data_IF_841403160936
#
_entry.id   IF_841403160936
#
_cell.length_a   1.000
_cell.length_b   1.000
_cell.length_c   1.000
_cell.angle_alpha   90.00
_cell.angle_beta   90.00
_cell.angle_gamma   90.00
#
_symmetry.space_group_name_H-M   'P 1'
#
loop_
_entity.id
_entity.type
_entity.pdbx_description
1 polymer ?
#
# COMPACT_ATOMS: atom_id res chain seq x y z
N UNK A 1 -7.41 -5.48 17.90
CA UNK A 1 -7.07 -6.60 18.72
C UNK A 1 -5.90 -7.62 17.69
N UNK A 2 -6.62 -7.51 16.31
CA UNK A 2 -5.66 -8.59 15.30
C UNK A 2 -4.49 -8.18 14.91
N UNK A 3 -3.96 -7.30 15.28
CA UNK A 3 -2.59 -6.85 14.52
C UNK A 3 -1.32 -7.58 15.69
N UNK A 4 -1.48 -7.59 16.80
CA UNK A 4 -0.91 -8.03 17.71
C UNK A 4 -0.43 -9.78 17.94
N UNK A 5 -1.37 -10.00 17.26
CA UNK A 5 -1.71 -11.82 16.66
C UNK A 5 -1.06 -12.20 16.15
N UNK A 6 -0.75 -11.32 14.77
CA UNK A 6 -0.51 -11.57 13.63
C UNK A 6 1.25 -11.25 14.09
N UNK A 7 1.87 -10.29 14.65
CA UNK A 7 2.97 -9.75 15.55
C UNK A 7 3.83 -11.07 16.12
N UNK A 8 2.73 -11.73 16.74
CA UNK A 8 3.06 -12.56 17.44
C UNK A 8 3.30 -14.26 16.60
N UNK A 9 2.99 -14.00 15.20
CA UNK A 9 2.95 -15.41 14.25
C UNK A 9 3.49 -14.87 12.83
N UNK A 10 4.89 -14.77 13.16
CA UNK A 10 5.67 -14.68 11.34
C UNK A 10 4.63 -15.33 10.15
N UNK A 11 4.69 -16.26 10.17
CA UNK A 11 4.15 -17.17 8.90
C UNK A 11 2.53 -16.19 8.66
N UNK A 12 1.71 -16.02 9.85
CA UNK A 12 0.17 -15.32 9.31
C UNK A 12 0.78 -13.85 8.81
N UNK A 13 2.07 -13.38 9.28
CA UNK A 13 1.54 -12.06 9.33
C UNK A 13 2.65 -11.96 7.55
N UNK A 14 3.53 -12.42 7.10
CA UNK A 14 4.12 -12.97 5.77
C UNK A 14 2.90 -13.65 5.09
N UNK A 15 2.21 -14.22 5.40
CA UNK A 15 0.83 -14.37 4.20
C UNK A 15 0.14 -13.20 4.15
N UNK A 16 -0.73 -12.49 5.24
CA UNK A 16 -1.30 -11.85 5.27
C UNK A 16 -0.26 -10.44 4.02
N UNK A 17 0.61 -10.22 4.26
CA UNK A 17 1.11 -9.05 3.59
C UNK A 17 1.52 -9.84 2.11
N UNK A 18 1.95 -10.55 2.08
CA UNK A 18 1.76 -11.28 0.39
C UNK A 18 0.24 -11.32 -0.03
N UNK A 19 -0.88 -11.67 0.51
CA UNK A 19 -2.15 -11.43 0.00
C UNK A 19 -2.50 -10.13 -0.24
N UNK A 20 -2.34 -9.05 -0.17
CA UNK A 20 -2.47 -7.76 0.66
C UNK A 20 -1.31 -7.00 -0.37
N UNK A 21 0.04 -7.33 -0.88
CA UNK A 21 0.83 -6.36 -1.00
C UNK A 21 1.57 -7.14 -2.26
N UNK A 22 0.72 -8.57 -2.48
CA UNK A 22 1.98 -9.07 -3.07
C UNK A 22 2.90 -8.83 -4.70
N UNK A 23 1.62 -8.60 -5.32
CA UNK A 23 2.16 -7.89 -6.58
C UNK A 23 3.12 -6.69 -6.80
N UNK A 24 3.25 -5.98 -5.47
CA UNK A 24 3.87 -4.67 -5.36
C UNK A 24 4.93 -5.22 -5.03
N UNK A 25 5.20 -6.28 -4.24
CA UNK A 25 6.63 -7.22 -3.55
C UNK A 25 7.16 -7.98 -4.97
N UNK A 26 6.70 -8.11 -6.33
CA UNK A 26 7.52 -8.76 -7.01
C UNK A 26 8.21 -7.75 -7.41
N UNK A 27 9.63 -8.51 -7.64
CA UNK A 27 10.68 -7.56 -8.34
C UNK A 27 10.31 -7.05 -9.94
N UNK A 28 9.63 -8.21 -10.59
CA UNK A 28 9.48 -7.81 -12.18
C UNK A 28 8.49 -6.90 -12.10
N UNK A 29 7.63 -6.64 -10.80
CA UNK A 29 6.84 -4.91 -10.87
C UNK A 29 7.45 -3.89 -11.55
N UNK A 30 7.10 -3.15 -12.71
CA UNK A 30 7.51 -2.13 -12.90
C UNK A 30 7.39 -1.06 -11.86
N UNK A 31 8.33 -0.21 -11.96
CA UNK A 31 8.25 1.09 -10.62
C UNK A 31 7.63 0.78 -9.52
N UNK A 32 8.16 -0.70 -8.94
CA UNK A 32 7.35 -0.78 -7.26
C UNK A 32 7.65 0.14 -6.56
N UNK A 33 9.08 0.63 -6.55
CA UNK A 33 9.24 1.49 -5.15
C UNK A 33 8.41 2.87 -5.55
N UNK A 34 8.29 3.41 -6.47
CA UNK A 34 7.48 4.76 -6.87
C UNK A 34 6.01 4.04 -6.11
N UNK A 35 4.99 3.23 -7.12
CA UNK A 35 4.08 3.03 -6.45
C UNK A 35 3.86 2.36 -5.16
N UNK A 36 4.96 1.70 -4.09
CA UNK A 36 5.09 1.61 -2.73
C UNK A 36 5.03 2.83 -1.98
N UNK A 37 6.10 3.70 -2.08
CA UNK A 37 5.83 5.17 -1.94
C UNK A 37 4.65 5.88 -2.12
N UNK A 38 4.22 5.81 -3.30
CA UNK A 38 2.44 6.13 -3.70
C UNK A 38 1.49 5.85 -2.48
N UNK A 39 1.53 4.48 -2.68
CA UNK A 39 0.66 3.91 -1.77
C UNK A 39 0.63 4.47 -0.23
N UNK A 40 1.77 4.26 0.53
CA UNK A 40 2.03 4.51 1.67
C UNK A 40 1.99 6.19 1.98
N UNK A 41 2.38 6.73 1.23
CA UNK A 41 1.98 8.17 1.27
C UNK A 41 0.51 8.67 1.39
N UNK A 42 -0.07 8.12 0.23
CA UNK A 42 -1.49 8.05 0.26
C UNK A 42 -2.42 7.79 1.31
N UNK A 43 -2.02 6.50 1.89
CA UNK A 43 -2.76 6.14 2.74
C UNK A 43 -2.34 6.83 3.93
N UNK A 44 -1.27 7.46 4.47
CA UNK A 44 -0.92 8.49 5.49
C UNK A 44 -1.66 10.06 5.43
N UNK A 45 -2.12 10.38 3.95
CA UNK A 45 -2.59 12.03 3.59
C UNK A 45 -3.99 11.70 3.53
N UNK A 46 -4.25 10.95 2.92
CA UNK A 46 -5.62 10.65 2.49
C UNK A 46 -6.29 11.40 1.35
N UNK A 47 -5.80 12.00 0.95
CA UNK A 47 -6.00 12.91 -0.26
C UNK A 47 -4.72 13.13 -1.66
N UNK A 48 -5.50 12.96 -3.05
CA UNK A 48 -4.35 12.82 -3.69
C UNK A 48 -3.77 14.34 -4.07
N UNK A 49 -3.73 15.71 -3.43
CA UNK A 49 -3.76 16.72 -3.36
C UNK A 49 -2.63 16.85 -2.35
N UNK A 50 -2.97 16.23 -0.97
CA UNK A 50 -1.81 16.38 -0.24
C UNK A 50 -0.68 15.26 -0.59
N UNK A 51 -0.88 14.50 -0.58
CA UNK A 51 0.25 13.00 -1.25
C UNK A 51 0.86 14.07 -3.04
N UNK A 52 0.22 14.57 -3.43
CA UNK A 52 1.09 15.36 -4.77
C UNK A 52 2.08 16.17 -3.94
N UNK A 53 1.44 17.09 -2.88
CA UNK A 53 2.27 17.86 -2.02
C UNK A 53 3.62 16.88 -1.44
N UNK A 54 3.40 16.30 -0.80
CA UNK A 54 4.28 14.98 0.00
C UNK A 54 5.26 14.86 -1.09
N UNK A 55 4.84 14.09 -2.12
CA UNK A 55 6.15 13.32 -2.89
C UNK A 55 6.13 14.70 -4.23
N UNK A 56 6.04 15.56 -4.15
CA UNK A 56 6.67 16.58 -5.07
C UNK A 56 6.58 16.65 -6.37
N UNK A 57 5.75 16.01 -6.40
CA UNK A 57 4.55 15.54 -7.70
C UNK A 57 3.44 15.86 -8.48
N UNK A 58 3.40 16.55 -9.63
CA UNK A 58 1.99 16.44 -10.12
C UNK A 58 1.18 15.73 -9.52
N UNK A 59 -0.38 16.64 -9.45
CA UNK A 59 -1.52 15.75 -8.81
C UNK A 59 -1.87 14.53 -10.08
N UNK A 60 -1.60 14.41 -11.22
CA UNK A 60 -1.80 13.39 -12.42
C UNK A 60 -1.13 12.54 -12.28
N UNK A 61 0.08 12.11 -11.94
CA UNK A 61 1.33 11.44 -11.61
C UNK A 61 0.90 10.73 -10.42
N UNK A 62 -0.10 11.26 -9.28
CA UNK A 62 -0.44 10.46 -8.33
C UNK A 62 -1.42 9.39 -8.42
N UNK A 63 -2.68 10.77 -9.77
CA UNK A 63 -3.55 9.98 -9.88
C UNK A 63 -3.59 8.58 -10.53
N UNK A 64 -2.26 8.70 -11.74
CA UNK A 64 -2.36 7.74 -12.92
C UNK A 64 -1.17 6.53 -11.77
N UNK A 65 -0.66 7.18 -10.81
CA UNK A 65 0.33 6.19 -9.79
C UNK A 65 -1.08 5.08 -9.17
N UNK A 66 -2.34 6.04 -9.00
CA UNK A 66 -3.18 5.55 -7.91
C UNK A 66 -4.33 4.83 -8.58
N UNK A 67 -4.26 4.43 -9.86
CA UNK A 67 -5.23 4.16 -10.68
C UNK A 67 -4.60 2.72 -11.11
N UNK A 68 -3.24 2.60 -11.27
CA UNK A 68 -2.18 1.96 -11.51
C UNK A 68 -2.01 0.81 -10.39
N UNK A 69 -2.38 1.17 -9.02
CA UNK A 69 -2.32 0.77 -7.64
C UNK A 69 -3.22 -0.03 -7.83
N UNK A 70 -4.73 0.82 -7.95
CA UNK A 70 -5.75 -0.20 -8.19
C UNK A 70 -6.11 -1.48 -8.85
N UNK A 71 -5.27 -1.34 -10.03
CA UNK A 71 -5.23 -2.41 -11.08
C UNK A 71 -4.68 -3.60 -11.06
N UNK A 72 -3.56 -2.62 -10.03
CA UNK A 72 -2.43 -4.16 -9.60
C UNK A 72 -2.69 -5.08 -8.49
N UNK A 73 -3.20 -3.93 -7.46
CA UNK A 73 -4.16 -5.05 -6.40
C UNK A 73 -5.62 -5.36 -6.69
N UNK A 74 -6.27 -5.12 -7.99
CA UNK A 74 -7.58 -5.68 -8.20
C UNK A 74 -8.92 -4.84 -6.64
N UNK A 75 -8.52 -3.90 -5.90
CA UNK A 75 -8.68 -3.20 -4.75
C UNK A 75 -9.62 -1.65 -5.32
N UNK A 76 -10.63 -0.86 -4.24
CA UNK A 76 -10.70 -0.02 -4.10
C UNK A 76 -9.99 0.66 -3.39
N UNK A 77 -8.92 1.60 -3.46
CA UNK A 77 -7.90 2.47 -2.37
C UNK A 77 -8.84 3.62 -1.80
N UNK A 78 -9.95 3.63 -1.95
CA UNK A 78 -11.18 4.61 -1.50
C UNK A 78 -11.49 3.90 -0.14
N UNK A 79 -12.15 2.92 -0.12
CA UNK A 79 -13.00 1.87 0.53
C UNK A 79 -11.88 2.29 1.90
N UNK A 80 -12.87 2.04 2.82
CA UNK A 80 -12.16 2.36 4.78
C UNK A 80 -11.70 0.55 4.80
N UNK A 81 -12.36 0.49 4.54
CA UNK A 81 -11.78 -1.06 4.80
C UNK A 81 -10.42 -1.97 3.79
N UNK A 82 -10.10 -1.40 3.02
CA UNK A 82 -9.50 -1.57 2.29
C UNK A 82 -8.15 -0.84 2.66
N UNK A 83 -8.41 0.11 2.71
CA UNK A 83 -7.35 1.37 3.33
C UNK A 83 -6.93 0.65 4.70
N UNK A 84 -7.49 0.17 5.56
CA UNK A 84 -7.04 -0.26 6.76
C UNK A 84 -6.17 -1.40 6.19
N UNK A 85 -6.61 -2.88 5.35
CA UNK A 85 -5.89 -3.83 5.43
C UNK A 85 -4.95 -3.65 4.85
N UNK A 86 -4.37 -2.27 3.85
CA UNK A 86 -3.17 -2.27 3.62
C UNK A 86 -2.09 -1.56 4.15
N UNK A 87 -3.10 -0.29 5.26
CA UNK A 87 -1.93 0.21 5.73
C UNK A 87 -1.17 -1.15 7.42
N UNK A 88 -2.27 -1.49 7.71
CA UNK A 88 -2.01 -3.04 8.55
C UNK A 88 -0.27 -3.87 7.60
N UNK A 89 -0.85 -4.42 6.38
CA UNK A 89 0.44 -4.93 5.67
C UNK A 89 1.40 -4.11 5.49
N UNK A 90 1.79 -2.83 4.72
CA UNK A 90 2.44 -2.22 5.04
C UNK A 90 3.38 -2.15 6.64
N UNK A 91 2.84 -1.91 7.87
CA UNK A 91 3.16 -1.89 9.28
C UNK A 91 4.27 -3.28 8.96
N UNK A 92 3.22 -4.34 8.98
CA UNK A 92 3.82 -5.63 8.98
C UNK A 92 4.92 -5.99 8.11
N UNK A 93 4.72 -5.62 6.96
CA UNK A 93 6.13 -5.45 6.24
C UNK A 93 7.16 -5.06 6.61
N UNK A 94 7.23 -3.58 7.45
CA UNK A 94 8.33 -2.97 8.43
C UNK A 94 8.94 -4.12 9.70
N UNK A 95 8.42 -4.96 9.61
CA UNK A 95 8.82 -6.06 10.81
C UNK A 95 9.16 -7.15 10.47
N UNK A 96 9.09 -7.73 9.15
CA UNK A 96 9.50 -9.05 8.62
C UNK A 96 10.87 -8.30 8.50
#
# INVERSE_FOLDING_TARGET
IPFLLMVQNPALAERFVRETLGVLLDPATRNREQLMETLETHLSRGSVKDSAAELKLHRHTVLYRLDRLRQLLGRNLDEPATRLRLQLAIGLRKLL
#
